data_IF_682865876587
#
_entry.id   IF_682865876587
#
_cell.length_a   1.000
_cell.length_b   1.000
_cell.length_c   1.000
_cell.angle_alpha   90.00
_cell.angle_beta   90.00
_cell.angle_gamma   90.00
#
_symmetry.space_group_name_H-M   'P 1'
#
loop_
_entity.id
_entity.type
_entity.pdbx_description
1 polymer ?
#
# COMPACT_ATOMS: atom_id res chain seq x y z
N UNK A 1 -14.80 -8.65 -12.65
CA UNK A 1 -15.27 -10.05 -13.42
C UNK A 1 -17.05 -10.79 -13.15
N UNK A 2 -17.74 -10.01 -12.58
CA UNK A 2 -18.72 -10.39 -12.68
C UNK A 2 -19.52 -9.34 -11.19
N UNK A 3 -20.97 -9.63 -10.76
CA UNK A 3 -21.47 -8.98 -9.74
C UNK A 3 -20.77 -9.30 -8.35
N UNK A 4 -20.20 -10.30 -8.26
CA UNK A 4 -20.15 -10.90 -7.10
C UNK A 4 -18.30 -11.05 -6.97
N UNK A 5 -18.01 -10.99 -8.18
CA UNK A 5 -16.57 -11.08 -8.44
C UNK A 5 -15.60 -10.18 -8.10
N UNK A 6 -14.28 -9.97 -7.71
CA UNK A 6 -13.09 -9.50 -8.47
C UNK A 6 -12.15 -10.12 -8.75
N UNK A 7 -11.36 -9.33 -9.57
CA UNK A 7 -9.78 -9.93 -10.13
C UNK A 7 -8.58 -8.71 -8.59
N UNK A 8 -7.92 -9.30 -8.62
CA UNK A 8 -7.16 -8.66 -7.69
C UNK A 8 -5.29 -8.48 -7.74
N UNK A 9 -4.57 -7.49 -8.08
CA UNK A 9 -3.33 -7.92 -8.42
C UNK A 9 -2.74 -7.91 -6.58
N UNK A 10 -1.74 -9.35 -6.64
CA UNK A 10 -1.76 -9.50 -5.49
C UNK A 10 0.27 -9.50 -5.53
N UNK A 11 0.41 -8.03 -5.06
CA UNK A 11 2.34 -7.97 -5.37
C UNK A 11 3.13 -9.07 -4.45
N UNK A 12 4.03 -9.22 -4.52
CA UNK A 12 4.92 -10.68 -3.94
C UNK A 12 5.93 -9.94 -2.51
N UNK A 13 4.62 -10.17 -1.75
CA UNK A 13 4.58 -9.26 -0.19
C UNK A 13 4.03 -10.31 0.70
N UNK A 14 3.82 -9.85 1.72
CA UNK A 14 3.13 -10.83 2.93
C UNK A 14 1.52 -11.13 2.76
N UNK A 15 0.67 -10.28 1.87
CA UNK A 15 -0.48 -10.96 1.75
C UNK A 15 -0.61 -11.89 0.70
N UNK A 16 0.40 -11.89 -0.21
CA UNK A 16 0.65 -13.02 -1.45
C UNK A 16 1.04 -14.15 -0.92
N UNK A 17 2.10 -14.05 0.16
CA UNK A 17 3.12 -15.14 0.92
C UNK A 17 1.99 -15.95 1.72
N UNK A 18 1.25 -15.30 2.25
CA UNK A 18 -0.29 -15.88 3.27
C UNK A 18 -1.37 -16.58 2.17
N UNK A 19 -1.47 -15.86 1.02
CA UNK A 19 -2.72 -16.23 0.20
C UNK A 19 -1.91 -17.67 -0.19
N UNK A 20 -0.82 -17.49 -1.03
CA UNK A 20 0.23 -18.63 -1.30
C UNK A 20 0.47 -20.08 -0.14
N UNK A 21 0.50 -19.52 0.74
CA UNK A 21 0.04 -20.37 2.03
C UNK A 21 -1.12 -21.31 2.20
N UNK A 22 -1.96 -20.43 2.09
CA UNK A 22 -3.27 -20.92 2.54
C UNK A 22 -3.93 -22.06 0.97
N UNK A 23 -3.66 -22.00 -0.10
CA UNK A 23 -3.74 -22.27 -1.49
C UNK A 23 -3.26 -23.16 -1.34
N UNK A 24 -1.77 -23.15 -1.20
CA UNK A 24 -0.92 -24.84 -1.08
C UNK A 24 -1.50 -25.90 -0.16
N UNK A 25 -2.42 -25.72 1.00
CA UNK A 25 -3.34 -26.20 1.83
C UNK A 25 -4.69 -26.52 1.52
N UNK A 26 -5.05 -26.10 0.70
CA UNK A 26 -6.62 -25.94 -0.23
C UNK A 26 -7.18 -24.74 0.64
N UNK A 27 -6.85 -23.48 1.20
CA UNK A 27 -7.85 -23.05 2.00
C UNK A 27 -7.92 -22.05 1.12
N UNK A 28 -9.07 -21.53 1.01
CA UNK A 28 -9.12 -19.95 1.01
C UNK A 28 -9.23 -18.93 2.20
N UNK A 29 -8.51 -17.53 1.47
CA UNK A 29 -8.23 -16.58 2.85
C UNK A 29 -9.45 -15.47 2.81
N UNK A 30 -10.14 -15.31 4.19
CA UNK A 30 -10.33 -14.57 4.34
C UNK A 30 -10.29 -12.76 4.16
N UNK A 31 -11.00 -11.86 3.85
CA UNK A 31 -10.50 -10.48 3.11
C UNK A 31 -11.19 -9.43 3.50
N UNK A 32 -11.05 -8.61 3.75
CA UNK A 32 -11.97 -6.82 3.74
C UNK A 32 -11.21 -5.96 2.48
N UNK A 33 -12.11 -4.90 1.91
CA UNK A 33 -11.40 -4.07 1.45
C UNK A 33 -12.28 -2.64 1.29
N UNK A 34 -11.84 -1.90 2.03
CA UNK A 34 -12.54 -0.65 2.25
C UNK A 34 -11.96 0.47 1.19
N UNK A 35 -12.50 1.13 0.35
CA UNK A 35 -12.84 2.57 -0.32
C UNK A 35 -12.85 3.50 0.67
N UNK A 36 -12.00 4.91 0.13
CA UNK A 36 -12.35 6.21 1.04
C UNK A 36 -11.99 6.18 2.14
N UNK A 37 -11.35 5.27 3.38
CA UNK A 37 -10.97 5.22 4.71
C UNK A 37 -10.37 6.83 5.44
N UNK A 38 -10.07 6.68 6.09
CA UNK A 38 -9.01 8.28 6.79
C UNK A 38 -7.83 8.38 5.56
N UNK A 39 -7.51 9.54 5.44
CA UNK A 39 -6.21 9.33 4.67
C UNK A 39 -5.40 8.66 5.05
N UNK A 40 -4.98 8.86 6.74
CA UNK A 40 -3.67 8.02 7.24
C UNK A 40 -4.13 6.48 7.07
N UNK A 41 -4.62 5.89 6.67
CA UNK A 41 -5.20 4.45 6.81
C UNK A 41 -4.75 4.32 5.04
N UNK A 42 -5.03 4.94 4.31
CA UNK A 42 -4.57 4.99 3.05
C UNK A 42 -3.19 5.66 2.89
N UNK A 43 -2.52 5.96 3.44
CA UNK A 43 -0.60 6.52 3.26
C UNK A 43 -0.16 5.03 3.70
N UNK A 44 -0.77 4.47 5.11
CA UNK A 44 -0.40 3.46 5.47
C UNK A 44 -0.20 1.79 5.00
N UNK A 45 -1.83 1.89 4.38
CA UNK A 45 -1.71 0.57 3.47
C UNK A 45 -0.68 0.70 2.10
N UNK A 46 -0.23 1.71 1.79
CA UNK A 46 0.80 2.14 0.87
C UNK A 46 2.26 2.04 1.25
N UNK A 47 2.16 1.56 2.50
CA UNK A 47 3.85 1.49 3.01
C UNK A 47 4.66 -0.01 3.05
N UNK A 48 5.96 -0.16 2.26
CA UNK A 48 6.00 -1.32 2.32
C UNK A 48 7.27 -1.43 3.70
N UNK A 49 6.82 -2.68 4.37
CA UNK A 49 8.17 -3.01 5.40
C UNK A 49 8.93 -4.49 5.26
N UNK A 50 10.48 -4.73 5.86
CA UNK A 50 10.56 -5.63 5.36
C UNK A 50 10.06 -6.94 6.11
N UNK A 51 9.76 -6.37 7.90
CA UNK A 51 9.27 -7.12 9.05
C UNK A 51 7.24 -6.71 8.53
N UNK A 52 6.72 -8.71 9.10
CA UNK A 52 5.21 -8.25 9.56
C UNK A 52 5.08 -7.20 10.71
N UNK A 53 4.45 -6.22 9.89
CA UNK A 53 3.94 -5.01 10.93
C UNK A 53 2.43 -4.76 10.40
N UNK A 54 1.97 -4.25 11.41
CA UNK A 54 0.40 -3.90 11.32
C UNK A 54 -0.05 -2.52 10.81
N UNK A 55 -0.19 -2.44 9.76
CA UNK A 55 -0.71 -1.31 9.11
C UNK A 55 -1.37 -0.42 9.79
N UNK A 56 -2.33 -1.07 10.17
CA UNK A 56 -3.59 -0.31 11.34
C UNK A 56 -2.95 0.48 12.03
N UNK A 57 -1.75 -0.46 13.14
CA UNK A 57 -1.17 0.15 14.23
C UNK A 57 -0.91 1.50 14.02
N UNK A 58 -0.17 1.66 12.59
CA UNK A 58 0.66 3.02 12.34
C UNK A 58 -0.05 3.24 12.05
N UNK A 59 -1.41 3.81 10.99
CA UNK A 59 -2.66 4.40 10.79
C UNK A 59 -3.23 5.05 12.06
N UNK A 60 -2.77 4.03 13.32
CA UNK A 60 -3.85 4.26 14.45
C UNK A 60 -2.73 5.55 15.09
N UNK A 61 -1.61 5.31 14.99
CA UNK A 61 -0.41 6.15 15.49
C UNK A 61 -0.34 7.34 15.00
N UNK A 62 -0.49 7.56 13.39
CA UNK A 62 -0.34 8.95 13.02
C UNK A 62 -1.99 9.48 13.13
N UNK A 63 -3.15 9.08 12.97
CA UNK A 63 -4.32 9.18 13.32
C UNK A 63 -4.60 9.73 14.74
N UNK A 64 -3.55 9.40 15.38
CA UNK A 64 -3.63 10.17 16.87
C UNK A 64 -2.66 11.04 17.00
N UNK A 65 -1.32 11.14 16.51
CA UNK A 65 -0.44 12.66 16.04
C UNK A 65 -1.26 13.09 15.76
N UNK A 66 -1.73 13.18 14.30
CA UNK A 66 -2.35 14.65 13.38
C UNK A 66 -3.73 15.12 14.11
N UNK A 67 -4.80 14.49 14.34
CA UNK A 67 -5.78 14.50 14.86
C UNK A 67 -6.37 14.67 16.45
N UNK A 68 -5.56 14.19 17.43
CA UNK A 68 -5.62 13.78 19.01
C UNK A 68 -6.43 13.12 19.13
N UNK A 69 -6.98 12.13 18.18
CA UNK A 69 -8.03 11.25 18.80
C UNK A 69 -7.60 9.37 18.29
N UNK A 70 -8.51 8.84 18.50
CA UNK A 70 -8.42 7.62 18.14
C UNK A 70 -8.34 6.95 16.85
N UNK A 71 -8.28 5.88 16.11
CA UNK A 71 -8.88 5.84 14.72
C UNK A 71 -9.81 4.32 15.24
N UNK A 72 -10.94 4.44 14.93
CA UNK A 72 -11.67 4.20 15.66
C UNK A 72 -12.38 2.42 14.16
N UNK A 73 -12.49 1.31 15.09
CA UNK A 73 -12.35 0.32 14.16
C UNK A 73 -14.13 -0.71 14.33
N UNK A 74 -14.00 -1.42 13.25
CA UNK A 74 -15.54 -2.08 13.11
C UNK A 74 -15.06 -3.79 13.03
N UNK A 75 -15.98 -4.46 13.46
CA UNK A 75 -15.59 -5.73 12.78
C UNK A 75 -16.96 -6.18 11.58
N UNK A 76 -16.03 -6.65 10.30
CA UNK A 76 -17.70 -6.91 9.83
C UNK A 76 -17.62 -8.17 9.66
N UNK A 77 -19.07 -8.74 9.02
CA UNK A 77 -19.80 -9.87 9.55
C UNK A 77 -18.51 -11.21 9.39
N UNK A 78 -17.60 -11.33 8.47
CA UNK A 78 -16.86 -12.27 8.73
C UNK A 78 -15.54 -12.30 9.90
N UNK A 79 -15.56 -11.38 10.59
CA UNK A 79 -14.98 -10.79 11.66
C UNK A 79 -13.47 -9.76 11.48
N UNK A 80 -13.03 -9.30 10.61
CA UNK A 80 -12.29 -9.37 10.04
C UNK A 80 -12.43 -7.16 10.38
N UNK A 81 -11.82 -6.65 11.16
CA UNK A 81 -11.86 -5.77 11.58
C UNK A 81 -11.64 -4.37 10.69
N UNK A 82 -12.08 -3.44 10.53
CA UNK A 82 -11.22 -2.29 9.81
C UNK A 82 -12.08 -0.68 10.00
N UNK A 83 -11.28 0.28 9.24
CA UNK A 83 -12.10 1.80 9.52
C UNK A 83 -13.09 2.25 9.73
N UNK A 84 -13.98 2.61 10.85
CA UNK A 84 -15.32 2.80 10.72
C UNK A 84 -15.82 3.76 10.02
N UNK A 85 -14.67 4.91 9.99
CA UNK A 85 -14.88 6.02 8.88
C UNK A 85 -15.25 5.64 7.25
N UNK A 86 -14.78 4.33 6.88
CA UNK A 86 -14.45 4.03 5.69
C UNK A 86 -15.95 4.55 4.91
N UNK A 87 -15.87 4.92 3.51
CA UNK A 87 -17.12 5.13 2.89
C UNK A 87 -17.81 3.68 1.85
N UNK A 88 -17.25 2.79 1.81
CA UNK A 88 -17.20 1.49 1.47
C UNK A 88 -16.20 0.30 1.97
N UNK A 89 -16.90 -0.67 2.69
CA UNK A 89 -16.10 -2.17 3.19
C UNK A 89 -17.04 -3.26 2.48
N UNK A 90 -16.22 -3.79 1.32
CA UNK A 90 -16.19 -5.42 1.31
C UNK A 90 -15.93 -6.20 2.02
N UNK A 91 -16.48 -7.59 2.24
CA UNK A 91 -15.87 -8.46 2.54
C UNK A 91 -15.98 -9.86 2.13
N UNK A 92 -15.68 -10.94 1.62
CA UNK A 92 -15.70 -12.02 0.93
C UNK A 92 -14.17 -12.78 1.42
N UNK A 93 -13.69 -13.56 0.18
CA UNK A 93 -12.13 -14.28 0.50
C UNK A 93 -11.74 -14.96 -0.71
N UNK A 94 -10.29 -14.86 -0.55
CA UNK A 94 -9.66 -15.14 -1.85
C UNK A 94 -9.73 -16.13 -2.04
N UNK A 95 -10.13 -16.69 -3.16
CA UNK A 95 -10.51 -18.04 -3.80
C UNK A 95 -9.26 -18.61 -4.19
N UNK A 96 -9.22 -19.97 -4.28
CA UNK A 96 -8.28 -20.86 -5.28
C UNK A 96 -8.13 -20.64 -6.53
N UNK A 97 -9.19 -19.75 -7.01
CA UNK A 97 -9.21 -19.69 -8.50
C UNK A 97 -8.16 -18.68 -8.75
N UNK A 98 -7.21 -18.09 -10.27
CA UNK A 98 -7.17 -17.42 -10.73
C UNK A 98 -8.17 -16.82 -11.75
N UNK A 99 -8.23 -16.04 -12.24
CA UNK A 99 -9.07 -14.82 -13.68
C UNK A 99 -7.33 -13.90 -14.20
N UNK A 100 -7.71 -13.37 -15.31
CA UNK A 100 -7.19 -12.45 -16.23
C UNK A 100 -7.23 -10.87 -15.40
N UNK A 101 -6.56 -10.24 -14.74
CA UNK A 101 -6.18 -8.92 -14.48
C UNK A 101 -5.63 -7.73 -15.36
N UNK A 102 -5.99 -7.12 -15.73
CA UNK A 102 -5.22 -5.86 -16.30
C UNK A 102 -6.06 -6.25 -18.02
N UNK A 103 -5.53 -5.00 -18.90
CA UNK A 103 -4.32 -4.48 -18.92
C UNK A 103 -4.71 -3.23 -18.25
N UNK A 104 -4.01 -2.67 -17.33
CA UNK A 104 -3.70 -1.25 -16.39
C UNK A 104 -2.52 -0.58 -17.02
N UNK A 105 -2.46 0.54 -16.51
CA UNK A 105 -1.67 1.71 -16.76
C UNK A 105 -0.85 1.75 -15.40
N UNK A 106 0.77 1.22 -15.34
CA UNK A 106 1.24 1.58 -14.64
C UNK A 106 1.85 2.71 -14.00
N UNK A 107 2.58 2.68 -12.97
CA UNK A 107 3.10 4.28 -12.24
C UNK A 107 3.64 5.12 -13.17
N UNK A 108 4.64 4.34 -14.08
CA UNK A 108 5.26 4.86 -14.89
C UNK A 108 4.46 5.43 -16.39
N UNK A 109 3.25 5.32 -16.27
CA UNK A 109 2.33 5.76 -17.52
C UNK A 109 2.76 4.68 -18.72
N UNK A 110 2.98 3.37 -18.56
CA UNK A 110 3.25 2.27 -19.40
C UNK A 110 1.77 1.33 -19.40
N UNK A 111 1.33 0.49 -20.46
CA UNK A 111 0.31 -0.49 -20.31
C UNK A 111 1.05 -1.67 -19.84
N UNK A 112 0.71 -1.95 -18.55
CA UNK A 112 1.29 -3.72 -17.83
C UNK A 112 0.30 -4.36 -18.58
N UNK A 113 0.48 -6.10 -18.79
CA UNK A 113 0.17 -7.05 -19.35
C UNK A 113 -0.90 -7.44 -18.60
N UNK A 114 -1.64 -8.10 -19.37
CA UNK A 114 -2.81 -9.04 -18.49
C UNK A 114 -2.31 -10.28 -17.99
N UNK A 115 -2.33 -10.53 -16.79
CA UNK A 115 -1.55 -11.57 -15.51
C UNK A 115 -3.30 -12.41 -14.89
N UNK A 116 -2.66 -13.61 -14.83
CA UNK A 116 -3.70 -14.55 -14.02
C UNK A 116 -3.25 -13.98 -12.86
N UNK A 117 -4.21 -13.41 -11.69
CA UNK A 117 -4.33 -13.14 -11.00
C UNK A 117 -5.63 -13.68 -9.27
N UNK A 118 -5.64 -13.89 -8.69
CA UNK A 118 -6.56 -14.41 -7.30
C UNK A 118 -7.71 -13.59 -7.49
N UNK A 119 -8.72 -14.52 -7.71
CA UNK A 119 -10.09 -13.91 -7.87
C UNK A 119 -10.63 -14.01 -6.36
N UNK A 120 -11.53 -13.18 -5.79
CA UNK A 120 -12.13 -12.74 -4.71
C UNK A 120 -13.56 -12.93 -5.05
N UNK A 121 -14.18 -13.97 -4.26
CA UNK A 121 -15.66 -13.88 -3.96
C UNK A 121 -16.24 -13.00 -2.76
N UNK A 122 -17.10 -11.67 -3.26
CA UNK A 122 -17.43 -10.69 -2.48
C UNK A 122 -18.93 -11.62 -1.66
N UNK A 123 -18.72 -11.51 -0.48
CA UNK A 123 -20.02 -12.04 0.29
C UNK A 123 -20.78 -10.90 0.71
N UNK A 124 -20.43 -9.62 0.63
CA UNK A 124 -21.23 -8.06 0.99
C UNK A 124 -20.41 -7.09 0.96
N UNK A 125 -21.11 -6.36 0.80
CA UNK A 125 -20.78 -4.68 0.85
C UNK A 125 -21.76 -4.01 1.46
N UNK A 126 -20.91 -3.27 2.39
CA UNK A 126 -21.66 -1.88 3.08
C UNK A 126 -21.02 -0.79 3.09
N UNK A 127 -22.04 0.32 2.93
CA UNK A 127 -21.55 1.89 2.58
C UNK A 127 -22.52 2.77 3.54
N UNK A 128 -21.89 3.99 3.40
CA UNK A 128 -22.69 5.12 4.05
C UNK A 128 -23.50 5.51 3.35
N UNK A 129 -24.37 6.18 3.96
CA UNK A 129 -25.63 7.16 3.23
C UNK A 129 -24.80 7.72 2.23
N UNK A 130 -25.50 8.04 0.95
CA UNK A 130 -24.68 8.96 0.34
C UNK A 130 -23.16 8.54 -0.08
N UNK A 131 -22.46 7.66 -0.09
CA UNK A 131 -21.11 7.43 0.07
C UNK A 131 -20.21 8.19 -1.25
N UNK A 132 -19.21 8.59 -0.92
CA UNK A 132 -18.03 8.69 -2.04
C UNK A 132 -17.13 8.07 -2.23
N UNK A 133 -17.29 7.52 -3.60
CA UNK A 133 -16.25 6.77 -4.01
C UNK A 133 -15.16 6.92 -4.28
N UNK A 134 -14.07 6.82 -3.74
CA UNK A 134 -12.54 7.05 -4.09
C UNK A 134 -11.83 6.45 -5.31
N UNK A 135 -11.68 6.93 -6.56
CA UNK A 135 -11.31 6.10 -7.37
C UNK A 135 -9.54 6.96 -7.95
N UNK A 136 -8.76 5.83 -7.03
CA UNK A 136 -7.28 6.10 -7.82
C UNK A 136 -6.92 6.28 -9.18
N UNK A 137 -6.24 7.19 -9.80
CA UNK A 137 -6.25 6.42 -11.62
C UNK A 137 -4.92 6.33 -11.36
N UNK A 138 -4.56 4.94 -11.59
CA UNK A 138 -3.33 4.44 -12.08
C UNK A 138 -2.53 5.35 -13.14
N UNK A 139 -1.44 5.93 -12.51
CA UNK A 139 -0.04 6.64 -13.02
C UNK A 139 -0.22 7.84 -13.20
N UNK A 140 -1.37 7.88 -12.42
CA UNK A 140 -1.49 10.02 -12.14
C UNK A 140 -0.93 10.17 -10.87
N UNK A 141 -1.08 11.50 -10.08
CA UNK A 141 0.05 12.22 -9.38
C UNK A 141 -0.50 11.50 -8.14
N UNK A 142 -1.61 11.50 -7.45
CA UNK A 142 -2.11 10.40 -6.34
C UNK A 142 -1.79 9.50 -6.24
N UNK A 143 -1.71 8.14 -7.11
CA UNK A 143 -0.84 7.04 -7.13
C UNK A 143 0.35 7.18 -6.73
N UNK A 144 1.21 8.09 -7.67
CA UNK A 144 2.74 8.47 -7.66
C UNK A 144 3.20 8.53 -5.99
N UNK A 145 2.31 9.71 -5.94
CA UNK A 145 2.13 10.15 -4.65
C UNK A 145 2.25 9.43 -3.30
N UNK A 146 1.76 8.09 -3.31
CA UNK A 146 1.31 7.30 -2.19
C UNK A 146 2.25 6.33 -2.52
N UNK A 147 2.71 5.90 -3.20
CA UNK A 147 3.72 4.97 -3.77
C UNK A 147 5.40 5.37 -3.24
N UNK A 148 5.49 6.74 -3.62
CA UNK A 148 6.34 7.64 -2.79
C UNK A 148 6.94 8.40 -1.68
N UNK A 149 5.74 8.54 -0.87
CA UNK A 149 6.09 9.51 0.44
C UNK A 149 6.52 8.41 1.29
N UNK A 150 6.22 7.18 1.31
CA UNK A 150 6.37 6.38 2.38
C UNK A 150 7.92 5.91 2.36
N UNK A 151 8.26 5.94 1.04
CA UNK A 151 10.10 5.67 0.82
C UNK A 151 10.85 6.74 1.32
N UNK A 152 10.39 8.14 1.17
CA UNK A 152 11.42 9.23 1.59
C UNK A 152 11.74 8.75 3.21
N UNK A 153 11.32 8.97 4.08
CA UNK A 153 11.60 8.81 5.07
C UNK A 153 12.83 7.56 5.50
N UNK A 154 12.08 6.02 4.87
CA UNK A 154 12.95 4.42 4.86
C UNK A 154 14.57 4.77 4.49
N UNK A 155 14.38 5.68 3.13
CA UNK A 155 16.03 6.03 2.58
C UNK A 155 16.45 7.03 3.53
N UNK A 156 16.00 7.92 4.12
CA UNK A 156 16.73 9.22 4.93
C UNK A 156 17.34 7.95 6.32
N UNK A 157 15.96 6.84 6.89
CA UNK A 157 17.06 6.31 7.94
C UNK A 157 17.76 5.75 7.37
N UNK A 158 18.04 4.96 6.16
CA UNK A 158 19.18 4.03 5.95
C UNK A 158 20.20 4.42 5.58
N UNK A 159 20.56 6.28 5.17
CA UNK A 159 21.44 6.98 4.97
C UNK A 159 22.11 7.55 6.04
N UNK A 160 21.12 7.78 7.11
CA UNK A 160 21.67 8.80 8.38
C UNK A 160 22.75 7.19 9.17
N UNK A 161 22.18 6.42 9.02
CA UNK A 161 23.20 5.37 9.69
C UNK A 161 24.93 5.38 9.01
N UNK A 162 24.54 6.01 8.03
CA UNK A 162 26.20 5.92 7.56
C UNK A 162 26.28 7.26 6.69
N UNK A 163 25.99 8.69 7.14
CA UNK A 163 26.44 9.84 6.63
C UNK A 163 25.36 10.88 7.69
N UNK A 164 26.08 11.84 7.29
CA UNK A 164 25.04 12.86 8.03
C UNK A 164 24.01 13.41 6.86
N UNK A 165 22.72 12.91 7.03
CA UNK A 165 21.64 12.91 5.81
C UNK A 165 20.64 14.01 6.44
N UNK A 166 20.32 15.10 5.94
CA UNK A 166 19.55 16.16 5.64
C UNK A 166 18.26 15.94 5.57
N UNK A 167 18.21 15.51 4.50
CA UNK A 167 16.52 15.04 3.92
C UNK A 167 16.63 14.67 2.66
N UNK A 168 15.66 13.86 2.07
CA UNK A 168 15.35 13.19 1.37
C UNK A 168 13.89 13.56 0.30
N UNK A 169 14.20 13.25 -1.03
CA UNK A 169 12.82 13.90 -1.91
C UNK A 169 12.57 13.04 -2.96
N UNK A 170 11.70 12.00 -3.49
CA UNK A 170 11.15 11.67 -3.96
C UNK A 170 11.05 12.69 -5.53
N UNK A 171 11.54 12.66 -6.15
CA UNK A 171 11.14 13.58 -7.64
C UNK A 171 10.03 13.47 -8.57
N UNK A 172 9.67 14.45 -8.80
CA UNK A 172 8.23 13.89 -10.02
C UNK A 172 8.55 12.96 -11.23
N UNK A 173 9.98 13.48 -11.94
CA UNK A 173 11.14 12.68 -13.08
C UNK A 173 10.68 11.16 -12.49
N UNK A 174 11.51 10.62 -11.31
CA UNK A 174 10.98 9.58 -11.31
C UNK A 174 9.58 8.70 -10.80
N UNK A 175 8.97 9.35 -11.07
CA UNK A 175 7.19 9.06 -10.81
C UNK A 175 7.29 9.23 -9.71
N UNK A 176 7.71 10.43 -8.94
CA UNK A 176 7.68 9.87 -7.12
C UNK A 176 8.24 8.75 -6.69
N UNK A 177 8.80 7.80 -7.10
CA UNK A 177 8.85 6.59 -6.88
C UNK A 177 10.62 5.97 -7.40
N UNK A 178 10.28 6.23 -8.54
CA UNK A 178 11.94 5.61 -9.22
C UNK A 178 13.24 6.80 -8.79
N UNK A 179 13.00 7.31 -8.64
CA UNK A 179 14.29 8.48 -8.32
C UNK A 179 14.32 9.40 -7.41
N UNK A 180 15.13 9.27 -5.89
CA UNK A 180 15.10 10.06 -5.48
C UNK A 180 16.52 11.15 -5.23
N UNK A 181 16.23 12.07 -4.67
CA UNK A 181 17.24 13.32 -4.43
C UNK A 181 17.68 13.42 -2.71
N UNK A 182 18.75 12.99 -2.32
CA UNK A 182 19.26 12.23 -1.00
C UNK A 182 20.41 13.85 -0.46
N UNK A 183 20.09 14.72 0.21
CA UNK A 183 20.66 16.31 0.42
C UNK A 183 21.35 15.94 1.68
N UNK A 184 22.88 15.62 1.67
CA UNK A 184 23.58 15.18 2.59
C UNK A 184 24.31 16.02 3.26
N UNK A 185 25.33 16.68 4.98
CA UNK A 185 26.56 17.64 4.81
C UNK A 185 27.72 16.34 4.36
N UNK A 186 28.41 16.61 3.75
CA UNK A 186 29.89 16.05 3.13
C UNK A 186 30.99 16.86 3.92
N UNK A 187 31.33 15.19 4.71
CA UNK A 187 32.46 15.28 5.93
C UNK A 187 33.65 15.08 5.35
N UNK A 188 33.34 13.80 4.58
CA UNK A 188 34.23 12.83 3.22
C UNK A 188 33.98 12.99 2.11
N UNK A 189 35.30 12.67 1.53
CA UNK A 189 35.23 12.45 0.00
C UNK A 189 34.38 11.19 -0.41
N UNK A 190 34.35 10.11 0.44
CA UNK A 190 33.55 8.98 0.19
C UNK A 190 31.98 9.00 0.81
N UNK A 191 31.30 10.29 1.35
CA UNK A 191 30.45 10.13 1.79
C UNK A 191 29.23 10.58 0.80
N UNK A 192 29.62 10.54 -0.42
CA UNK A 192 28.21 10.64 -1.24
C UNK A 192 28.29 9.17 -2.34
N UNK A 193 29.00 8.45 -2.09
CA UNK A 193 29.01 7.06 -2.36
C UNK A 193 28.28 6.17 -1.67
N UNK A 194 28.75 6.24 -0.04
CA UNK A 194 28.38 5.71 1.06
C UNK A 194 26.91 5.99 1.02
N UNK A 195 26.22 7.10 0.84
CA UNK A 195 24.67 7.63 0.68
C UNK A 195 24.33 7.02 -0.48
N UNK A 196 24.78 6.97 -1.76
CA UNK A 196 24.08 6.14 -2.73
C UNK A 196 24.20 4.31 -2.03
N UNK A 197 24.69 4.04 -1.95
CA UNK A 197 24.97 2.72 -1.51
C UNK A 197 23.66 2.49 -0.25
N UNK A 198 23.39 3.02 0.62
CA UNK A 198 22.94 2.75 1.32
C UNK A 198 20.99 3.21 0.81
N UNK A 199 21.32 4.41 0.34
CA UNK A 199 19.80 4.37 -0.29
C UNK A 199 19.42 3.57 -1.12
N UNK A 200 20.02 2.55 -1.81
CA UNK A 200 19.58 1.58 -2.78
C UNK A 200 19.82 -0.06 -2.25
N UNK A 201 20.30 0.31 -1.18
CA UNK A 201 19.90 -1.31 -0.19
C UNK A 201 18.53 -1.46 0.53
#
# INVERSE_FOLDING_TARGET
RDESHLVVRLVPRHLRTMVDEARAKGHEVNIAIVNAPDPVVLLAGAMSFDEPIDELSIAAALHKKLYDSSLELVALPNGIQVPANAEYAMWGRITTEDDDEGPYVDITGTVDDVRQQPVIEVDGVLHRNEPIFHALIPGEAEHKTLMGLPRAPTIKDAVSEVVDCIDVYMTEGGCGWLAAVVKIRKHDEEDSKKAIEAALA
#
